data_IF_474424827608
#
_entry.id   IF_474424827608
#
_cell.length_a   1.000
_cell.length_b   1.000
_cell.length_c   1.000
_cell.angle_alpha   90.00
_cell.angle_beta   90.00
_cell.angle_gamma   90.00
#
_symmetry.space_group_name_H-M   'P 1'
#
loop_
_entity.id
_entity.type
_entity.pdbx_description
1 polymer ?
#
# COMPACT_ATOMS: atom_id res chain seq x y z
N UNK A 1 37.04 -5.19 -23.82
CA UNK A 1 35.96 -4.69 -23.03
C UNK A 1 37.04 -3.68 -22.08
N UNK A 2 36.72 -2.69 -21.95
CA UNK A 2 37.57 -1.22 -20.78
C UNK A 2 37.33 -1.96 -19.22
N UNK A 3 38.82 -2.07 -18.74
CA UNK A 3 38.44 -2.70 -17.55
C UNK A 3 38.00 -1.24 -16.76
N UNK A 4 36.73 -2.21 -15.50
CA UNK A 4 36.40 -1.08 -14.32
C UNK A 4 37.25 -0.45 -13.81
N UNK A 5 36.97 0.98 -14.29
CA UNK A 5 37.72 2.28 -13.42
C UNK A 5 37.76 1.71 -12.01
N UNK A 6 38.66 1.81 -11.16
CA UNK A 6 38.63 1.56 -10.17
C UNK A 6 38.38 2.34 -8.92
N UNK A 7 36.97 2.44 -8.15
CA UNK A 7 36.17 3.10 -7.55
C UNK A 7 36.88 3.92 -6.46
N UNK A 8 37.39 5.01 -6.29
CA UNK A 8 37.67 5.93 -4.96
C UNK A 8 37.20 5.15 -3.86
N UNK A 9 38.17 5.16 -2.57
CA UNK A 9 37.83 4.90 -1.72
C UNK A 9 37.66 6.45 -0.43
N UNK A 10 37.10 5.75 0.83
CA UNK A 10 37.23 6.66 1.66
C UNK A 10 38.06 7.15 2.23
N UNK A 11 39.39 6.54 2.15
CA UNK A 11 40.57 6.41 2.35
C UNK A 11 41.54 7.15 1.98
N UNK A 12 41.55 6.87 0.41
CA UNK A 12 41.79 8.11 -0.54
C UNK A 12 41.50 9.61 -0.34
N UNK A 13 40.50 9.77 -0.12
CA UNK A 13 39.66 11.13 0.33
C UNK A 13 39.94 11.49 1.44
N UNK A 14 40.28 10.69 2.97
CA UNK A 14 40.88 10.95 3.98
C UNK A 14 42.40 10.96 3.50
N UNK A 15 42.94 10.86 2.91
CA UNK A 15 44.75 10.82 2.44
C UNK A 15 44.54 12.09 1.73
N UNK A 16 43.43 12.86 0.92
CA UNK A 16 43.88 13.78 0.31
C UNK A 16 43.38 14.76 1.41
N UNK A 17 42.59 14.58 1.91
CA UNK A 17 41.85 15.94 3.08
C UNK A 17 42.56 16.13 4.30
N UNK A 18 43.69 15.40 4.52
CA UNK A 18 44.38 14.97 5.70
C UNK A 18 43.47 14.69 7.35
N UNK A 19 42.33 14.41 7.06
CA UNK A 19 41.36 13.59 7.93
C UNK A 19 41.41 11.91 8.43
N UNK A 20 40.65 11.65 9.34
CA UNK A 20 40.67 10.48 9.38
C UNK A 20 39.59 9.68 8.54
N UNK A 21 39.30 8.41 7.91
CA UNK A 21 38.05 8.14 7.13
C UNK A 21 36.48 8.41 8.41
N UNK A 22 37.05 7.96 9.88
CA UNK A 22 35.50 8.66 10.40
C UNK A 22 35.15 9.79 10.11
N UNK A 23 36.36 10.75 10.38
CA UNK A 23 35.86 12.36 10.38
C UNK A 23 35.25 12.64 8.71
N UNK A 24 35.98 12.22 7.34
CA UNK A 24 35.44 12.29 6.32
C UNK A 24 34.33 11.60 6.06
N UNK A 25 33.60 10.51 6.97
CA UNK A 25 32.68 9.56 6.85
C UNK A 25 31.12 10.58 7.63
N UNK A 26 31.84 11.40 8.29
CA UNK A 26 31.14 12.73 9.05
C UNK A 26 30.91 13.89 8.39
N UNK A 27 31.84 14.39 8.04
CA UNK A 27 31.64 15.44 7.02
C UNK A 27 30.98 15.37 5.38
N UNK A 28 30.53 14.21 4.91
CA UNK A 28 30.38 13.61 3.98
C UNK A 28 28.28 13.60 4.39
N UNK A 29 28.26 13.27 5.85
CA UNK A 29 27.18 13.47 6.57
C UNK A 29 26.18 14.56 6.98
N UNK A 30 27.25 15.67 6.78
CA UNK A 30 27.01 16.98 7.39
C UNK A 30 26.55 16.91 8.82
N UNK A 31 27.50 16.15 9.54
CA UNK A 31 27.45 16.07 11.01
C UNK A 31 29.05 15.98 11.61
N UNK A 32 28.67 16.73 12.49
CA UNK A 32 29.87 16.71 13.76
C UNK A 32 31.62 17.23 13.48
N UNK A 33 31.40 18.72 12.34
CA UNK A 33 32.68 19.04 11.47
C UNK A 33 32.19 20.06 11.37
N UNK A 34 33.01 21.20 11.25
CA UNK A 34 32.72 22.58 10.88
C UNK A 34 32.24 22.28 9.16
N UNK A 35 31.81 23.32 8.95
CA UNK A 35 30.87 23.94 7.34
C UNK A 35 32.64 23.95 6.59
N UNK A 36 33.36 24.63 6.63
CA UNK A 36 34.82 24.35 5.75
C UNK A 36 35.28 22.85 5.54
N UNK A 37 35.26 22.43 6.65
CA UNK A 37 35.36 20.68 6.60
C UNK A 37 34.33 20.19 5.84
N UNK A 38 33.34 19.99 5.68
CA UNK A 38 32.41 19.82 5.25
C UNK A 38 32.67 19.61 3.50
N UNK A 39 32.87 21.11 3.63
CA UNK A 39 33.24 21.62 2.21
C UNK A 39 34.50 21.13 1.46
N UNK A 40 35.33 21.06 2.24
CA UNK A 40 36.91 20.49 1.97
C UNK A 40 36.60 18.83 1.64
N UNK A 41 35.98 18.49 2.45
CA UNK A 41 35.82 16.73 2.17
C UNK A 41 34.85 16.53 0.94
N UNK A 42 33.58 17.43 0.34
CA UNK A 42 33.04 17.59 -0.76
C UNK A 42 33.92 17.56 -1.80
N UNK A 43 34.57 18.76 -1.94
CA UNK A 43 35.37 18.74 -3.26
C UNK A 43 36.49 18.05 -3.42
N UNK A 44 37.31 17.14 -2.34
CA UNK A 44 38.14 16.21 -2.70
C UNK A 44 37.28 14.82 -2.98
N UNK A 45 36.32 15.09 -2.63
CA UNK A 45 35.75 13.79 -3.09
C UNK A 45 35.21 13.59 -4.37
N UNK A 46 34.90 14.62 -4.95
CA UNK A 46 34.27 15.12 -6.50
C UNK A 46 35.54 15.08 -7.24
N UNK A 47 36.14 15.75 -7.17
CA UNK A 47 38.03 15.60 -7.59
C UNK A 47 38.10 14.15 -7.98
N UNK A 48 38.73 13.25 -6.51
CA UNK A 48 38.67 12.12 -7.08
C UNK A 48 37.67 10.42 -7.58
N UNK A 49 36.59 11.35 -7.69
CA UNK A 49 35.08 10.93 -8.61
C UNK A 49 34.81 9.49 -7.54
N UNK A 50 34.96 9.76 -5.89
CA UNK A 50 34.58 9.24 -4.81
C UNK A 50 32.97 9.22 -4.12
N UNK A 51 31.97 8.23 -4.69
CA UNK A 51 31.17 8.00 -5.05
C UNK A 51 31.03 6.81 -3.37
N UNK A 52 30.29 7.25 -2.06
CA UNK A 52 30.56 6.46 -0.99
C UNK A 52 29.29 4.97 -1.26
N UNK A 53 30.15 3.97 -1.63
CA UNK A 53 29.37 2.95 -1.03
C UNK A 53 28.44 2.87 -0.25
N UNK A 54 27.35 2.37 -0.88
CA UNK A 54 25.99 1.72 0.30
C UNK A 54 26.18 0.83 1.03
N UNK A 55 26.53 -0.26 0.50
CA UNK A 55 27.11 -1.12 1.42
C UNK A 55 28.19 -1.43 2.22
N UNK A 56 29.38 -0.23 2.30
CA UNK A 56 30.74 -0.24 2.94
C UNK A 56 29.67 0.94 3.80
N UNK A 57 28.49 1.58 3.58
CA UNK A 57 28.09 2.72 4.51
C UNK A 57 26.80 1.58 5.58
N UNK A 58 26.21 0.85 5.22
CA UNK A 58 25.28 -0.05 5.84
C UNK A 58 26.13 -1.29 6.66
N UNK A 59 27.10 -1.71 6.34
CA UNK A 59 28.20 -2.18 7.23
C UNK A 59 28.86 -1.49 8.62
N UNK A 60 28.71 -0.03 7.91
CA UNK A 60 29.55 0.91 9.22
C UNK A 60 28.77 1.53 10.17
N UNK A 61 27.28 1.64 9.62
CA UNK A 61 26.08 2.24 10.24
C UNK A 61 25.25 1.37 11.34
N UNK A 62 25.18 0.09 10.69
CA UNK A 62 24.34 -1.43 11.02
C UNK A 62 23.15 -1.22 10.35
N UNK A 63 22.81 -0.10 9.59
CA UNK A 63 21.45 0.63 8.83
C UNK A 63 21.99 0.54 7.25
N UNK A 64 21.11 -0.48 6.47
CA UNK A 64 20.79 -0.27 4.69
C UNK A 64 20.34 1.05 4.35
N UNK A 65 19.29 2.01 5.03
CA UNK A 65 18.56 2.68 4.90
C UNK A 65 17.12 2.36 3.83
N UNK A 66 17.48 0.77 3.59
CA UNK A 66 15.95 0.25 2.96
C UNK A 66 14.97 -0.14 3.67
N UNK A 67 13.63 0.16 3.07
CA UNK A 67 12.24 -0.40 4.03
C UNK A 67 11.66 -1.15 3.19
N UNK A 68 11.63 -2.75 3.19
CA UNK A 68 10.73 -3.44 2.95
C UNK A 68 9.08 -2.97 2.67
N UNK A 69 8.74 -3.12 1.27
CA UNK A 69 7.33 -2.56 1.35
C UNK A 69 6.61 -4.07 0.67
N UNK A 70 6.10 -4.89 1.53
CA UNK A 70 5.49 -5.99 1.20
C UNK A 70 3.41 -5.72 0.66
N UNK A 71 3.40 -6.29 -0.28
CA UNK A 71 2.24 -6.03 -1.04
C UNK A 71 1.54 -6.91 -0.74
N UNK A 72 0.41 -7.23 -0.41
CA UNK A 72 -0.40 -8.48 -0.48
C UNK A 72 -0.91 -8.52 -1.85
N UNK A 73 -1.19 -7.91 -3.23
CA UNK A 73 -1.19 -7.92 -4.48
C UNK A 73 -1.31 -6.77 -5.33
N UNK A 74 -0.10 -6.87 -5.98
CA UNK A 74 0.19 -5.83 -7.51
C UNK A 74 -1.12 -5.94 -8.43
N UNK A 75 -1.74 -6.88 -8.42
CA UNK A 75 -2.88 -6.67 -9.29
C UNK A 75 -3.93 -5.77 -8.76
N UNK A 76 -4.01 -5.52 -7.50
CA UNK A 76 -4.37 -4.40 -7.27
C UNK A 76 -4.20 -2.83 -7.72
N UNK A 77 -5.07 -2.11 -8.22
CA UNK A 77 -4.97 -0.51 -8.33
C UNK A 77 -4.46 0.14 -7.40
N UNK A 78 -5.05 0.04 -6.31
CA UNK A 78 -5.33 0.55 -4.75
C UNK A 78 -3.89 0.55 -4.33
N UNK A 79 -3.39 -0.93 -4.14
CA UNK A 79 -2.04 -1.32 -3.68
C UNK A 79 -0.96 -0.58 -4.10
N UNK A 80 -1.17 -0.69 -5.88
CA UNK A 80 -0.28 -0.07 -6.78
C UNK A 80 -0.10 0.93 -5.94
N UNK A 81 -1.36 2.36 -6.45
CA UNK A 81 -1.04 3.39 -6.23
C UNK A 81 -0.26 3.83 -4.83
N UNK A 82 -0.63 2.99 -3.66
CA UNK A 82 -0.33 3.14 -2.16
C UNK A 82 1.44 2.49 -2.51
N UNK A 83 2.10 1.72 -3.37
CA UNK A 83 3.16 1.37 -3.05
C UNK A 83 3.84 2.55 -3.98
N UNK A 84 3.89 2.85 -5.00
CA UNK A 84 4.22 4.35 -5.65
C UNK A 84 4.31 5.61 -4.72
N UNK A 85 2.98 6.03 -4.05
CA UNK A 85 3.47 6.84 -3.22
C UNK A 85 4.35 6.36 -2.07
N UNK A 86 4.36 5.66 -1.09
CA UNK A 86 5.16 5.00 -0.07
C UNK A 86 6.54 5.31 -0.74
N UNK A 87 6.50 4.63 -1.73
CA UNK A 87 8.21 4.62 -2.61
C UNK A 87 9.02 6.17 -2.61
N UNK A 88 8.19 6.93 -3.38
CA UNK A 88 8.11 8.31 -3.42
C UNK A 88 8.41 9.52 -1.93
N UNK A 89 7.32 9.20 -0.94
CA UNK A 89 7.76 9.45 0.12
C UNK A 89 8.73 9.10 1.24
N UNK A 90 9.16 7.58 1.14
CA UNK A 90 11.03 7.25 1.36
C UNK A 90 11.71 7.86 0.82
N UNK A 91 11.72 7.69 -0.06
CA UNK A 91 12.26 8.99 -1.41
C UNK A 91 12.98 10.25 -0.45
N UNK A 92 12.00 11.24 -0.13
CA UNK A 92 12.01 12.35 0.74
C UNK A 92 12.49 12.08 2.02
N UNK A 93 12.81 11.26 2.93
CA UNK A 93 12.77 10.47 3.76
C UNK A 93 14.46 9.91 3.87
N UNK A 94 15.54 10.42 2.66
CA UNK A 94 16.59 9.50 2.55
C UNK A 94 16.41 7.75 2.81
N UNK A 95 15.53 7.49 2.24
CA UNK A 95 14.94 5.93 2.04
C UNK A 95 14.70 5.09 1.02
N UNK A 96 15.09 3.66 0.60
CA UNK A 96 14.54 3.41 -0.13
C UNK A 96 13.86 2.15 0.05
N UNK A 97 12.90 2.32 -0.52
CA UNK A 97 11.53 0.95 -1.13
C UNK A 97 12.04 -0.36 -1.86
N UNK A 98 12.24 -1.53 -1.12
CA UNK A 98 12.29 -2.62 -1.65
C UNK A 98 11.03 -3.54 -1.93
N UNK A 99 10.55 -3.15 -2.90
CA UNK A 99 9.20 -3.31 -3.44
C UNK A 99 8.62 -5.20 -3.03
N UNK A 100 8.24 -6.07 -2.25
CA UNK A 100 7.99 -7.35 -2.96
C UNK A 100 6.28 -7.82 -3.47
N UNK A 101 5.57 -8.53 -4.06
CA UNK A 101 4.40 -8.54 -4.13
C UNK A 101 4.17 -10.45 -4.27
N UNK A 102 3.36 -10.28 -2.60
CA UNK A 102 2.46 -11.47 -2.19
C UNK A 102 1.21 -12.71 -3.29
N UNK A 103 1.38 -11.93 -4.14
CA UNK A 103 0.16 -12.07 -5.47
C UNK A 103 -0.99 -12.40 -4.76
N UNK A 104 -1.24 -12.31 -3.52
CA UNK A 104 -2.39 -12.59 -2.76
C UNK A 104 -2.22 -14.18 -1.80
N UNK A 105 -1.03 -14.80 -1.85
CA UNK A 105 -0.69 -15.95 -1.54
C UNK A 105 0.18 -15.89 -0.52
N UNK A 106 -0.69 -16.19 0.72
CA UNK A 106 -0.33 -15.93 1.96
C UNK A 106 1.36 -17.37 2.65
N UNK A 107 1.42 -18.71 1.69
CA UNK A 107 2.81 -19.34 1.76
C UNK A 107 3.79 -18.40 0.80
N UNK A 108 3.61 -17.63 -0.28
CA UNK A 108 4.69 -16.72 -0.80
C UNK A 108 5.20 -15.58 0.01
N UNK A 109 3.95 -14.82 0.52
CA UNK A 109 3.90 -13.87 1.90
C UNK A 109 4.85 -14.31 2.36
N UNK A 110 4.43 -15.57 3.72
CA UNK A 110 6.38 -15.76 4.67
C UNK A 110 7.21 -16.18 3.84
N UNK A 111 7.44 -16.25 2.68
CA UNK A 111 8.38 -16.43 1.76
C UNK A 111 9.49 -15.26 2.10
N UNK A 112 8.71 -14.42 0.98
CA UNK A 112 9.16 -12.67 0.97
C UNK A 112 9.36 -12.22 2.11
N UNK A 113 8.20 -12.17 2.98
CA UNK A 113 8.96 -12.01 4.48
C UNK A 113 10.39 -12.08 5.21
N UNK A 114 10.10 -13.30 5.28
CA UNK A 114 11.18 -13.97 5.58
C UNK A 114 12.87 -13.28 4.63
N UNK A 115 12.63 -13.36 3.47
CA UNK A 115 13.43 -12.57 2.36
C UNK A 115 13.75 -11.62 2.72
N UNK A 116 13.16 -10.32 2.83
CA UNK A 116 13.03 -9.03 3.33
C UNK A 116 13.97 -9.12 4.58
N UNK A 117 13.77 -9.76 5.37
CA UNK A 117 14.36 -9.89 6.87
C UNK A 117 15.81 -10.17 6.60
N UNK A 118 15.90 -11.24 5.60
CA UNK A 118 17.28 -11.44 5.39
C UNK A 118 18.21 -10.83 4.59
N UNK A 119 17.38 -9.79 3.77
CA UNK A 119 18.06 -8.45 3.11
C UNK A 119 18.27 -7.72 3.89
N UNK A 120 18.09 -7.59 4.99
CA UNK A 120 18.42 -6.93 6.67
C UNK A 120 18.05 -4.96 6.21
N UNK A 121 16.72 -5.62 5.65
CA UNK A 121 15.93 -3.89 5.66
C UNK A 121 15.73 -3.51 6.99
N UNK A 122 16.20 -2.17 7.55
CA UNK A 122 15.92 -1.51 8.72
C UNK A 122 14.20 -1.77 9.65
N UNK A 123 13.30 -1.58 8.32
CA UNK A 123 11.89 -1.84 8.96
C UNK A 123 10.96 -1.99 7.93
N UNK A 124 9.63 -3.02 7.89
CA UNK A 124 8.97 -3.25 6.78
C UNK A 124 7.44 -3.03 6.79
N UNK A 125 7.25 -2.46 6.04
CA UNK A 125 5.15 -1.90 5.68
C UNK A 125 5.17 -3.32 5.28
N UNK A 126 3.79 -4.23 5.39
CA UNK A 126 3.28 -4.59 4.79
C UNK A 126 1.69 -4.41 4.80
N UNK A 127 0.89 -4.74 3.55
CA UNK A 127 -0.59 -4.92 3.57
C UNK A 127 -0.72 -6.67 3.66
N UNK A 128 -1.03 -6.67 4.42
CA UNK A 128 -0.91 -8.67 4.21
C UNK A 128 -2.12 -9.19 4.41
N UNK A 129 -2.02 -10.47 3.49
CA UNK A 129 -2.52 -11.60 2.76
C UNK A 129 -3.42 -12.61 4.21
N UNK A 130 -2.71 -12.85 5.13
CA UNK A 130 -3.03 -13.33 6.02
C UNK A 130 -2.33 -12.97 7.73
N UNK A 131 -3.05 -11.83 8.03
CA UNK A 131 -2.39 -10.80 9.25
C UNK A 131 -2.34 -11.36 10.23
N UNK A 132 -3.47 -12.68 10.73
CA UNK A 132 -3.12 -13.63 11.89
C UNK A 132 -1.80 -14.88 11.94
N UNK A 133 -0.98 -14.33 10.87
CA UNK A 133 -0.06 -15.38 10.54
C UNK A 133 0.76 -15.46 11.46
N UNK A 134 1.45 -16.59 12.27
CA UNK A 134 2.23 -16.53 13.73
C UNK A 134 3.90 -16.04 12.91
N UNK A 135 4.08 -16.06 11.86
CA UNK A 135 4.91 -15.23 11.43
C UNK A 135 5.46 -13.90 11.85
N UNK A 136 4.21 -12.79 11.59
CA UNK A 136 4.34 -11.28 12.06
C UNK A 136 4.57 -11.27 13.46
N UNK A 137 4.38 -12.59 14.46
CA UNK A 137 5.12 -12.15 16.00
C UNK A 137 6.12 -12.75 15.99
N UNK A 138 6.83 -13.57 15.19
CA UNK A 138 8.34 -13.84 15.29
C UNK A 138 9.14 -12.74 14.20
N UNK A 139 8.59 -12.09 13.48
CA UNK A 139 9.31 -10.35 12.85
C UNK A 139 9.17 -9.44 13.84
N UNK A 140 8.40 -9.35 14.64
CA UNK A 140 7.89 -7.92 15.22
C UNK A 140 9.55 -8.20 16.15
N UNK A 141 9.69 -9.30 16.71
CA UNK A 141 10.69 -9.39 18.00
C UNK A 141 12.28 -8.64 17.26
N UNK A 142 12.69 -8.89 16.13
CA UNK A 142 13.64 -8.12 15.63
C UNK A 142 13.49 -7.31 14.53
N UNK A 143 12.74 -7.11 13.75
CA UNK A 143 12.64 -6.26 12.96
C UNK A 143 11.07 -4.94 13.47
N UNK A 144 10.82 -4.02 13.17
CA UNK A 144 9.99 -3.15 12.79
C UNK A 144 8.92 -3.35 11.71
N UNK A 145 7.92 -3.40 12.30
CA UNK A 145 6.90 -3.64 11.24
C UNK A 145 5.58 -2.69 11.47
N UNK A 146 5.24 -2.39 10.30
CA UNK A 146 3.98 -1.62 10.60
C UNK A 146 3.02 -2.27 8.78
N UNK A 147 1.84 -2.36 9.63
CA UNK A 147 0.36 -2.98 8.85
C UNK A 147 -0.56 -1.92 8.45
N UNK A 148 -0.61 -2.30 7.27
CA UNK A 148 -1.63 -1.16 6.53
C UNK A 148 -3.20 -2.19 6.12
N UNK A 149 -4.00 -1.68 6.51
CA UNK A 149 -5.17 -2.15 6.08
C UNK A 149 -5.59 -2.86 6.98
N UNK A 150 -4.98 -3.94 7.89
CA UNK A 150 -5.25 -4.64 8.84
C UNK A 150 -4.06 -4.70 9.81
N UNK A 151 -5.01 -5.17 11.42
CA UNK A 151 -4.12 -5.32 12.41
C UNK A 151 -3.55 -6.68 12.29
N UNK A 152 -2.39 -6.71 12.71
CA UNK A 152 -1.04 -8.15 12.75
C UNK A 152 -1.64 -8.73 13.97
N UNK A 153 -2.73 -9.77 14.07
CA UNK A 153 -2.60 -10.45 15.59
C UNK A 153 -1.98 -10.79 16.32
N UNK A 154 -1.94 -10.72 17.72
CA UNK A 154 -1.36 -10.89 18.73
C UNK A 154 0.45 -10.15 18.57
N UNK A 155 0.30 -9.41 18.06
CA UNK A 155 1.47 -9.07 17.06
C UNK A 155 2.28 -7.63 18.52
N UNK A 156 3.97 -7.30 18.08
CA UNK A 156 4.44 -6.03 18.88
C UNK A 156 4.61 -5.28 17.58
N UNK A 157 3.60 -5.24 16.65
CA UNK A 157 4.23 -4.20 15.38
C UNK A 157 4.34 -2.61 16.17
N UNK A 158 5.44 -2.48 14.90
CA UNK A 158 5.59 -0.99 15.75
C UNK A 158 4.39 0.16 15.09
N UNK A 159 3.92 -0.32 14.40
CA UNK A 159 2.61 0.88 14.14
C UNK A 159 1.52 -0.02 13.26
N UNK A 160 0.27 0.27 12.93
CA UNK A 160 -1.09 -0.05 12.21
C UNK A 160 -1.93 0.87 11.76
N UNK A 161 -1.99 1.18 10.88
CA UNK A 161 -2.90 2.13 9.80
C UNK A 161 -4.08 1.26 9.24
N UNK A 162 -4.93 0.86 10.07
CA UNK A 162 -6.17 0.17 9.64
C UNK A 162 -7.32 0.46 9.42
N UNK A 163 -8.46 -0.12 8.49
CA UNK A 163 -8.94 0.70 7.96
C UNK A 163 -10.58 0.44 9.05
N UNK A 164 -11.53 1.67 9.20
CA UNK A 164 -12.93 1.25 9.59
C UNK A 164 -13.76 0.49 8.41
N UNK A 165 -13.66 -0.47 8.02
CA UNK A 165 -14.39 -1.37 7.40
C UNK A 165 -15.76 -1.15 7.50
N UNK A 166 -16.02 -0.79 8.38
CA UNK A 166 -17.44 -1.25 8.75
C UNK A 166 -18.50 0.06 8.31
N UNK A 167 -17.41 0.97 8.84
CA UNK A 167 -17.99 2.11 8.50
C UNK A 167 -18.08 2.49 6.83
N UNK A 168 -17.21 2.09 6.30
CA UNK A 168 -17.31 2.15 4.94
C UNK A 168 -18.09 1.01 4.07
N UNK A 169 -18.37 0.24 4.70
CA UNK A 169 -19.66 -0.44 4.36
C UNK A 169 -21.19 0.25 4.79
N UNK A 170 -20.94 0.63 5.78
CA UNK A 170 -22.51 1.32 6.12
C UNK A 170 -22.55 2.99 4.66
N UNK A 171 -21.44 3.31 4.94
CA UNK A 171 -21.51 4.30 4.30
C UNK A 171 -22.42 3.99 2.61
N UNK A 172 -21.13 2.90 2.18
CA UNK A 172 -21.58 2.61 0.81
C UNK A 172 -22.96 2.16 0.96
N UNK A 173 -24.19 1.22 1.63
CA UNK A 173 -25.11 0.22 1.44
C UNK A 173 -26.34 1.22 1.56
N UNK A 174 -26.10 2.21 2.96
CA UNK A 174 -27.00 3.27 2.82
C UNK A 174 -27.02 4.63 1.72
N UNK A 175 -25.60 4.75 1.31
CA UNK A 175 -26.16 5.42 0.19
C UNK A 175 -26.78 5.03 -0.87
N UNK A 176 -26.37 3.29 -1.00
CA UNK A 176 -27.44 3.04 -1.92
C UNK A 176 -28.71 2.63 -1.75
N UNK A 177 -29.13 2.14 -0.53
CA UNK A 177 -30.51 2.56 -0.40
C UNK A 177 -31.10 3.95 -0.23
N UNK A 178 -30.63 4.91 0.03
CA UNK A 178 -30.79 6.28 0.29
C UNK A 178 -31.53 6.70 -1.17
N UNK A 179 -30.74 5.86 -2.48
CA UNK A 179 -31.09 6.18 -4.07
C UNK A 179 -32.35 4.88 -4.49
N UNK A 180 -32.73 4.48 -3.63
CA UNK A 180 -34.05 3.23 -3.90
C UNK A 180 -33.90 1.99 -4.08
N UNK A 181 -32.38 1.49 -3.96
CA UNK A 181 -31.93 0.26 -3.89
C UNK A 181 -32.40 -0.74 -2.92
N UNK A 182 -32.90 -1.91 -3.10
CA UNK A 182 -33.13 -2.96 -2.19
C UNK A 182 -32.67 -4.34 -2.98
N UNK A 183 -32.30 -4.91 -3.72
CA UNK A 183 -31.49 -5.82 -4.13
C UNK A 183 -30.47 -5.11 -4.91
N UNK A 184 -29.01 -5.74 -4.12
CA UNK A 184 -27.62 -5.61 -4.57
C UNK A 184 -27.09 -6.74 -5.07
N UNK A 185 -26.15 -6.79 -6.39
CA UNK A 185 -25.14 -7.73 -6.49
C UNK A 185 -23.85 -7.09 -5.66
N UNK A 186 -22.98 -8.01 -4.57
CA UNK A 186 -22.26 -7.28 -4.19
C UNK A 186 -21.03 -8.39 -4.56
N UNK A 187 -19.74 -7.37 -4.79
CA UNK A 187 -18.98 -8.18 -5.89
C UNK A 187 -17.13 -7.92 -5.03
N UNK A 188 -17.06 -8.83 -4.49
CA UNK A 188 -16.11 -8.77 -3.85
C UNK A 188 -14.50 -9.50 -4.36
N UNK A 189 -13.26 -9.31 -4.24
CA UNK A 189 -12.40 -9.77 -4.44
C UNK A 189 -12.00 -11.54 -3.95
N UNK A 190 -11.87 -12.48 -4.95
CA UNK A 190 -11.80 -13.84 -5.30
C UNK A 190 -10.41 -14.02 -4.25
N UNK A 191 -9.33 -13.29 -3.73
CA UNK A 191 -8.18 -13.30 -2.62
C UNK A 191 -8.61 -12.23 -1.91
N UNK A 192 -9.10 -12.52 -0.65
CA UNK A 192 -9.25 -12.13 0.63
C UNK A 192 -7.60 -11.32 0.66
N UNK A 193 -7.65 -10.08 0.89
CA UNK A 193 -6.26 -9.68 1.76
C UNK A 193 -5.93 -9.94 3.22
N UNK A 194 -7.68 -9.96 3.75
CA UNK A 194 -8.03 -10.15 5.33
C UNK A 194 -8.62 -11.58 5.55
N UNK A 195 -8.26 -12.30 6.61
CA UNK A 195 -8.68 -13.07 6.93
C UNK A 195 -10.18 -12.90 7.79
N UNK A 196 -10.41 -11.90 8.11
CA UNK A 196 -12.04 -10.92 9.02
C UNK A 196 -12.78 -10.66 7.79
N UNK A 197 -12.51 -10.61 6.21
CA UNK A 197 -12.97 -9.80 4.95
C UNK A 197 -14.22 -9.25 5.64
N UNK A 198 -14.10 -7.72 6.15
CA UNK A 198 -14.85 -7.45 6.25
C UNK A 198 -15.88 -6.99 5.23
N UNK A 199 -15.75 -7.28 4.24
CA UNK A 199 -16.88 -7.27 3.49
C UNK A 199 -17.78 -8.51 3.74
N UNK A 200 -17.53 -9.63 3.78
CA UNK A 200 -18.69 -10.10 3.99
C UNK A 200 -19.45 -10.11 5.26
N UNK A 201 -18.42 -10.41 6.26
CA UNK A 201 -19.40 -9.77 7.82
C UNK A 201 -20.23 -8.96 7.65
N UNK A 202 -19.18 -7.67 7.64
CA UNK A 202 -19.97 -6.43 7.61
C UNK A 202 -20.95 -6.10 7.20
N UNK A 203 -20.96 -6.46 5.25
CA UNK A 203 -22.00 -6.37 4.50
C UNK A 203 -23.29 -7.03 4.69
N UNK A 204 -23.56 -8.51 5.10
CA UNK A 204 -24.31 -8.98 5.57
C UNK A 204 -25.26 -8.99 6.85
N UNK A 205 -23.93 -8.08 8.07
CA UNK A 205 -24.78 -7.32 9.19
C UNK A 205 -25.22 -6.33 8.68
N UNK A 206 -24.94 -5.51 8.36
CA UNK A 206 -25.41 -4.36 7.44
C UNK A 206 -26.58 -4.43 6.87
N UNK A 207 -26.69 -5.57 5.44
CA UNK A 207 -28.01 -5.86 4.65
C UNK A 207 -29.33 -5.82 5.91
N UNK A 208 -28.72 -6.89 6.79
CA UNK A 208 -30.26 -6.92 7.28
C UNK A 208 -30.19 -5.90 8.45
N UNK A 209 -29.51 -5.22 8.72
CA UNK A 209 -30.19 -3.72 9.50
C UNK A 209 -30.56 -2.62 8.30
N UNK A 210 -30.37 -2.74 7.23
CA UNK A 210 -30.85 -1.95 6.45
C UNK A 210 -32.20 -2.43 5.64
N UNK A 211 -32.33 -3.70 5.64
CA UNK A 211 -33.40 -4.50 4.98
C UNK A 211 -33.15 -4.45 3.37
N UNK A 212 -32.00 -4.75 3.07
CA UNK A 212 -31.37 -4.71 1.76
C UNK A 212 -30.94 -6.48 1.66
N UNK A 213 -31.62 -7.21 0.02
CA UNK A 213 -31.19 -8.06 -0.32
C UNK A 213 -29.68 -8.28 -0.97
N UNK A 214 -29.25 -8.96 -0.94
CA UNK A 214 -27.49 -9.20 -1.16
C UNK A 214 -27.35 -10.22 -1.62
N UNK A 215 -26.73 -10.35 -2.78
CA UNK A 215 -26.18 -11.64 -4.05
C UNK A 215 -24.58 -11.20 -3.30
N UNK A 216 -24.05 -12.03 -2.76
CA UNK A 216 -22.50 -11.81 -2.26
C UNK A 216 -22.02 -12.73 -3.76
N UNK A 217 -20.93 -11.92 -4.21
CA UNK A 217 -20.22 -13.20 -5.15
C UNK A 217 -18.76 -12.31 -5.55
N UNK A 218 -17.76 -13.31 -5.53
CA UNK A 218 -16.53 -13.43 -5.67
C UNK A 218 -16.29 -12.66 -7.26
N UNK A 219 -15.59 -11.82 -7.38
CA UNK A 219 -15.14 -11.33 -8.52
C UNK A 219 -13.25 -10.81 -8.93
N UNK A 220 -12.90 -11.15 -9.93
CA UNK A 220 -11.26 -10.70 -10.04
C UNK A 220 -11.46 -9.50 -10.20
N UNK A 221 -10.19 -8.91 -9.86
CA UNK A 221 -9.69 -7.69 -9.71
C UNK A 221 -9.33 -7.12 -11.43
N UNK A 222 -9.18 -8.65 -11.96
CA UNK A 222 -8.75 -8.03 -13.74
C UNK A 222 -9.72 -7.52 -14.14
N UNK A 223 -9.98 -6.79 -15.13
CA UNK A 223 -11.42 -6.33 -15.89
C UNK A 223 -12.03 -7.72 -16.91
N UNK A 224 -10.78 -8.50 -17.76
CA UNK A 224 -12.27 -9.59 -18.13
C UNK A 224 -12.86 -10.19 -17.48
N UNK A 225 -11.98 -11.15 -16.26
CA UNK A 225 -13.29 -11.89 -15.32
C UNK A 225 -14.42 -10.89 -14.86
N UNK A 226 -13.76 -9.83 -14.34
CA UNK A 226 -14.24 -8.86 -13.89
C UNK A 226 -16.15 -8.78 -14.70
N UNK A 227 -15.57 -8.25 -15.90
CA UNK A 227 -17.11 -8.39 -16.95
C UNK A 227 -17.69 -8.92 -16.93
N UNK A 228 -17.23 -10.41 -16.81
CA UNK A 228 -18.39 -11.51 -17.09
C UNK A 228 -19.11 -11.88 -16.15
N UNK A 229 -18.13 -11.87 -14.49
CA UNK A 229 -18.98 -12.04 -13.54
C UNK A 229 -19.91 -10.86 -13.23
N UNK A 230 -20.23 -9.70 -13.77
CA UNK A 230 -21.14 -8.69 -13.59
C UNK A 230 -22.38 -8.64 -14.97
N UNK A 231 -21.80 -8.96 -15.63
CA UNK A 231 -22.68 -9.79 -17.01
C UNK A 231 -23.42 -10.42 -16.96
N UNK A 232 -22.86 -11.96 -16.31
CA UNK A 232 -23.64 -12.98 -15.26
C UNK A 232 -24.69 -12.59 -14.33
N UNK A 233 -24.57 -11.26 -13.48
CA UNK A 233 -25.30 -10.58 -12.94
C UNK A 233 -26.89 -9.57 -13.51
N UNK A 234 -25.84 -9.30 -14.27
CA UNK A 234 -26.67 -8.08 -15.24
C UNK A 234 -27.97 -9.08 -15.94
N UNK A 235 -27.47 -10.39 -16.24
CA UNK A 235 -28.62 -11.18 -16.76
C UNK A 235 -29.33 -11.82 -15.95
N UNK A 236 -28.61 -11.92 -14.72
CA UNK A 236 -29.68 -12.58 -13.59
C UNK A 236 -31.11 -11.48 -12.90
N UNK A 237 -30.74 -10.37 -13.62
CA UNK A 237 -31.76 -8.77 -13.33
C UNK A 237 -31.07 -7.77 -12.35
N UNK A 238 -29.79 -8.24 -11.61
CA UNK A 238 -29.42 -7.52 -11.08
C UNK A 238 -28.95 -6.04 -11.78
N UNK A 239 -29.59 -4.37 -10.55
CA UNK A 239 -29.61 -3.24 -11.53
C UNK A 239 -28.56 -2.43 -10.42
N UNK A 240 -28.04 -3.07 -9.16
CA UNK A 240 -27.48 -1.94 -8.65
C UNK A 240 -26.14 -3.07 -8.02
N UNK A 241 -24.95 -2.46 -7.80
CA UNK A 241 -24.26 -3.04 -7.68
C UNK A 241 -22.94 -2.29 -6.40
N UNK A 242 -22.71 -3.04 -5.42
CA UNK A 242 -21.71 -2.60 -5.09
C UNK A 242 -20.15 -3.21 -5.30
N UNK A 243 -19.08 -3.11 -5.51
CA UNK A 243 -18.03 -3.22 -5.72
C UNK A 243 -17.00 -3.11 -4.37
N UNK A 244 -16.23 -4.22 -4.28
CA UNK A 244 -15.26 -3.96 -3.36
C UNK A 244 -13.99 -3.58 -4.00
N UNK A 245 -13.55 -2.92 -4.99
CA UNK A 245 -12.48 -1.94 -5.71
C UNK A 245 -12.79 -1.98 -7.11
N UNK A 246 -12.35 -0.38 -6.78
CA UNK A 246 -12.72 -0.34 -8.41
C UNK A 246 -12.82 -0.39 -9.36
N UNK A 247 -11.54 -1.53 -9.55
CA UNK A 247 -11.06 -2.30 -10.45
C UNK A 247 -12.36 -3.26 -10.92
N UNK A 248 -12.70 -4.08 -9.89
CA UNK A 248 -14.22 -4.99 -10.48
C UNK A 248 -15.41 -3.94 -11.03
N UNK A 249 -15.51 -2.36 -10.10
CA UNK A 249 -16.76 -1.89 -10.91
C UNK A 249 -16.46 -1.65 -12.10
N UNK A 250 -14.99 -1.32 -12.47
CA UNK A 250 -14.79 -0.87 -14.47
C UNK A 250 -15.25 -2.19 -15.00
N UNK A 251 -15.33 -3.30 -14.60
CA UNK A 251 -16.24 -4.29 -15.26
C UNK A 251 -17.64 -4.89 -15.12
N UNK A 252 -17.99 -3.57 -14.49
CA UNK A 252 -19.92 -3.72 -14.35
C UNK A 252 -19.95 -2.70 -15.57
N UNK A 253 -19.07 -1.36 -15.59
CA UNK A 253 -19.18 -0.62 -16.98
C UNK A 253 -18.89 -1.13 -17.91
N UNK A 254 -18.25 -1.88 -18.25
CA UNK A 254 -17.97 -3.08 -19.04
C UNK A 254 -19.05 -4.09 -19.90
N UNK A 255 -19.61 -4.61 -18.72
CA UNK A 255 -20.47 -5.26 -19.17
C UNK A 255 -21.99 -4.80 -19.37
N UNK A 256 -22.30 -3.46 -18.84
CA UNK A 256 -23.34 -2.59 -18.69
C UNK A 256 -23.20 -2.63 -20.44
N UNK A 257 -22.06 -1.82 -21.35
CA UNK A 257 -21.49 -1.38 -22.17
C UNK A 257 -22.27 -2.36 -23.00
N UNK A 258 -21.56 -3.29 -23.21
CA UNK A 258 -21.59 -4.47 -23.65
C UNK A 258 -22.94 -5.22 -24.25
N UNK A 259 -24.03 -4.78 -22.88
CA UNK A 259 -25.93 -5.11 -22.91
C UNK A 259 -26.33 -3.62 -23.66
N UNK A 260 -25.65 -2.48 -23.54
CA UNK A 260 -26.36 -1.44 -23.71
C UNK A 260 -27.05 -1.02 -22.67
N UNK A 261 -26.56 -1.06 -21.51
CA UNK A 261 -27.44 -0.13 -20.26
C UNK A 261 -26.98 0.65 -20.19
N UNK A 262 -27.52 2.03 -19.58
CA UNK A 262 -27.44 2.97 -19.04
C UNK A 262 -26.77 2.93 -17.76
N UNK A 263 -26.10 3.77 -17.33
CA UNK A 263 -25.32 3.99 -16.09
C UNK A 263 -25.48 5.38 -15.73
N UNK A 264 -26.03 6.03 -14.73
CA UNK A 264 -26.78 5.55 -13.88
C UNK A 264 -28.32 5.17 -14.13
N UNK A 265 -29.03 5.60 -14.86
CA UNK A 265 -30.58 4.82 -15.25
C UNK A 265 -30.68 3.58 -15.36
N UNK A 266 -29.97 2.75 -15.36
CA UNK A 266 -30.72 1.68 -15.53
C UNK A 266 -29.79 0.71 -14.79
N UNK A 267 -28.45 1.06 -14.56
CA UNK A 267 -27.36 0.46 -13.78
C UNK A 267 -26.91 1.26 -13.08
N UNK A 268 -26.98 1.00 -11.86
CA UNK A 268 -25.96 1.78 -10.67
C UNK A 268 -25.21 1.02 -10.20
N UNK A 269 -24.05 1.93 -9.78
CA UNK A 269 -22.25 1.24 -9.70
C UNK A 269 -21.64 2.25 -8.40
N UNK A 270 -21.21 1.72 -7.50
CA UNK A 270 -20.36 1.97 -6.55
C UNK A 270 -18.91 1.54 -6.51
N UNK A 271 -18.34 1.80 -6.47
CA UNK A 271 -16.56 1.35 -5.75
C UNK A 271 -16.48 1.76 -4.68
N UNK A 272 -14.77 1.38 -4.30
CA UNK A 272 -14.48 1.12 -2.89
C UNK A 272 -13.05 2.16 -2.98
N UNK A 273 -12.16 2.44 -3.40
CA UNK A 273 -11.08 2.81 -3.34
C UNK A 273 -10.83 4.55 -4.26
N UNK A 274 -11.34 4.75 -4.21
CA UNK A 274 -11.16 5.90 -5.26
C UNK A 274 -10.18 6.58 -6.07
N UNK A 275 -9.71 5.44 -6.79
CA UNK A 275 -8.68 5.28 -7.84
C UNK A 275 -8.94 6.59 -9.01
N UNK A 276 -7.88 7.19 -9.16
CA UNK A 276 -8.06 8.02 -10.29
C UNK A 276 -8.85 8.44 -11.45
N UNK A 277 -9.07 6.80 -11.75
CA UNK A 277 -9.30 6.41 -13.57
C UNK A 277 -10.99 6.60 -13.13
N UNK A 278 -11.54 6.52 -11.37
CA UNK A 278 -12.81 6.31 -11.60
C UNK A 278 -13.57 7.76 -11.57
N UNK A 279 -12.94 9.17 -11.36
CA UNK A 279 -13.20 9.85 -11.80
C UNK A 279 -13.12 10.66 -13.59
N UNK A 280 -12.32 9.60 -14.50
CA UNK A 280 -12.81 9.93 -15.90
C UNK A 280 -13.77 9.04 -16.61
N UNK A 281 -14.37 8.17 -15.88
CA UNK A 281 -15.42 7.33 -16.34
C UNK A 281 -16.50 7.98 -16.73
N UNK A 282 -17.67 8.02 -17.79
CA UNK A 282 -18.33 9.00 -17.91
C UNK A 282 -19.96 7.50 -17.71
N UNK A 283 -20.66 8.27 -16.62
CA UNK A 283 -20.04 8.71 -15.85
C UNK A 283 -19.14 8.45 -14.75
N UNK A 284 -18.28 9.15 -13.92
CA UNK A 284 -18.09 9.42 -13.08
C UNK A 284 -18.34 8.38 -12.21
N UNK A 285 -17.45 7.37 -11.35
CA UNK A 285 -17.55 6.18 -10.43
C UNK A 285 -18.01 6.71 -9.01
N UNK A 286 -18.99 6.52 -8.40
CA UNK A 286 -19.16 7.00 -7.00
C UNK A 286 -18.82 5.50 -6.24
N UNK A 287 -17.53 6.27 -5.04
CA UNK A 287 -17.32 5.63 -4.83
C UNK A 287 -16.50 5.62 -3.03
N UNK A 288 -15.86 4.68 -2.71
CA UNK A 288 -15.77 5.23 -1.29
C UNK A 288 -14.29 5.61 -1.25
N UNK A 289 -13.59 6.34 -0.69
CA UNK A 289 -11.99 7.57 -0.36
C UNK A 289 -11.52 6.79 0.95
N UNK A 290 -10.70 6.50 0.49
CA UNK A 290 -9.50 6.15 2.09
C UNK A 290 -8.53 6.88 2.45
N UNK A 291 -8.47 8.15 1.81
CA UNK A 291 -7.08 9.01 1.66
C UNK A 291 -6.04 8.37 2.23
N UNK A 292 -5.31 7.87 0.37
CA UNK A 292 -4.38 7.18 -0.02
C UNK A 292 -2.97 7.84 0.63
N UNK A 293 -3.12 9.22 0.24
CA UNK A 293 -2.14 10.39 0.62
C UNK A 293 -1.97 10.28 2.26
N UNK A 294 -2.72 10.32 3.23
CA UNK A 294 -2.79 10.00 4.60
C UNK A 294 -2.65 8.99 5.40
N UNK A 295 -2.91 7.80 4.21
CA UNK A 295 -2.10 6.50 4.80
C UNK A 295 -0.62 6.24 4.32
N UNK A 296 0.02 6.65 3.23
CA UNK A 296 1.38 7.09 2.58
C UNK A 296 1.58 7.81 3.95
N UNK A 297 1.37 8.99 4.16
CA UNK A 297 2.14 10.01 5.09
C UNK A 297 2.25 9.07 6.61
N UNK A 298 1.37 8.67 7.27
CA UNK A 298 1.07 7.85 8.34
C UNK A 298 2.24 6.81 8.69
N UNK A 299 1.75 5.62 7.49
CA UNK A 299 2.24 4.50 7.34
C UNK A 299 4.20 5.09 7.54
N UNK A 300 4.75 6.21 6.16
CA UNK A 300 6.28 6.29 6.23
C UNK A 300 6.52 6.77 7.04
N UNK A 301 5.81 8.35 8.13
CA UNK A 301 6.09 8.12 9.61
C UNK A 301 6.02 7.78 10.64
N UNK A 302 5.57 7.13 10.25
CA UNK A 302 5.88 5.18 11.40
C UNK A 302 7.02 4.73 10.88
N UNK A 303 7.14 4.04 9.99
CA UNK A 303 8.22 3.15 9.51
C UNK A 303 9.33 3.94 9.89
N UNK A 304 9.98 5.34 9.22
CA UNK A 304 11.10 5.87 8.97
C UNK A 304 11.42 5.80 11.20
N UNK A 305 10.79 6.89 11.72
CA UNK A 305 10.83 6.76 12.82
C UNK A 305 10.84 5.14 13.89
N UNK A 306 10.35 4.30 13.39
CA UNK A 306 10.92 2.95 14.13
C UNK A 306 12.21 2.50 13.66
N UNK A 307 12.61 2.67 12.19
CA UNK A 307 14.15 2.41 11.69
C UNK A 307 14.65 3.50 12.37
N UNK A 308 14.69 4.12 12.74
CA UNK A 308 15.94 5.28 13.81
C UNK A 308 15.66 5.14 15.20
N UNK A 309 15.03 3.74 15.74
CA UNK A 309 15.33 3.01 17.04
C UNK A 309 14.03 4.11 18.28
N UNK A 310 12.66 4.88 17.60
CA UNK A 310 11.50 5.23 17.92
C UNK A 310 10.62 3.39 18.24
N UNK A 311 10.84 3.42 19.37
CA UNK A 311 9.71 1.96 19.94
C UNK A 311 8.10 2.52 20.26
N UNK A 312 7.75 3.75 19.71
CA UNK A 312 6.56 4.23 20.75
C UNK A 312 5.69 3.32 19.29
N UNK A 313 5.01 2.71 19.64
CA UNK A 313 3.51 2.03 19.14
C UNK A 313 2.75 3.11 18.27
N UNK A 314 2.26 2.93 17.44
CA UNK A 314 1.08 3.87 17.03
C UNK A 314 -0.30 2.82 16.34
N UNK A 315 -1.31 3.09 16.82
CA UNK A 315 -2.62 2.41 15.71
C UNK A 315 -3.19 3.76 15.18
N UNK A 316 -3.95 3.81 13.75
CA UNK A 316 -4.10 4.83 13.07
C UNK A 316 -5.41 4.48 12.99
N UNK A 317 -6.71 4.85 12.85
CA UNK A 317 -8.23 3.99 12.10
C UNK A 317 -8.20 4.91 10.90
N UNK A 318 -7.85 4.68 9.65
CA UNK A 318 -8.39 5.23 8.67
C UNK A 318 -10.21 5.63 8.51
N UNK A 319 -10.88 6.68 8.68
CA UNK A 319 -12.05 6.67 8.34
C UNK A 319 -12.15 6.88 6.69
N UNK A 320 -13.38 6.40 6.32
CA UNK A 320 -13.61 6.00 4.77
C UNK A 320 -14.23 7.70 4.44
N UNK A 321 -14.41 8.14 3.15
CA UNK A 321 -15.12 9.49 3.17
C UNK A 321 -16.53 9.00 1.55
N UNK A 322 -16.85 9.23 1.33
CA UNK A 322 -18.03 8.99 0.10
C UNK A 322 -17.77 10.01 -0.56
N UNK A 323 -17.20 9.57 -2.09
CA UNK A 323 -16.71 10.30 -3.53
C UNK A 323 -17.89 9.98 -4.35
N UNK A 324 -18.92 11.22 -3.95
CA UNK A 324 -20.29 10.69 -4.94
C UNK A 324 -19.77 11.64 -6.34
N UNK A 325 -20.00 10.70 -6.95
CA UNK A 325 -20.43 11.25 -8.38
C UNK A 325 -21.83 10.57 -9.39
N UNK A 326 -21.24 10.67 -10.39
CA UNK A 326 -22.87 10.13 -11.18
C UNK A 326 -23.10 8.63 -11.25
N UNK A 327 -22.57 7.65 -10.92
CA UNK A 327 -22.56 6.21 -11.26
C UNK A 327 -23.82 6.14 -10.74
N UNK A 328 -24.66 6.30 -9.64
CA UNK A 328 -25.33 6.00 -8.84
C UNK A 328 -26.37 6.45 -9.36
N UNK A 329 -27.94 6.29 -9.78
CA UNK A 329 -29.09 6.72 -10.03
C UNK A 329 -30.23 6.81 -8.45
#
# INVERSE_FOLDING_TARGET
MPQPRKRATIREVAKATGLSPAAVSYALRGMQVSEETIERVRQAAAELGYEADPIARALASGRTGMIGLLCGSLEDLWQQALAVGIGRALKDNDRYALILDAAGDPAREHTLARQLRDQRVDALIVQPVDPAAPLWAELCEGLPVVSIGDALAGTRAAGEVVFDNRAGVTLALEHLRQRGHRRLAVLTSTRASTPDRPADVHVMAEAGRLGLDIDLVTASQSLGPATRVAGEMLDAGHRAFFCFADSIAYGVYAASAERKLGIPFEVSVMGYDDHPMSGLLTPGLTTVDWDIDGIVRAAVRIVVAAADGNTRRRRIVQAPQLRERGSVG
#
